data_IF_164729884017
#
_entry.id   IF_164729884017
#
_cell.length_a   1.000
_cell.length_b   1.000
_cell.length_c   1.000
_cell.angle_alpha   90.00
_cell.angle_beta   90.00
_cell.angle_gamma   90.00
#
_symmetry.space_group_name_H-M   'P 1'
#
loop_
_entity.id
_entity.type
_entity.pdbx_description
1 polymer ?
#
# COMPACT_ATOMS: atom_id res chain seq x y z
N UNK A 1 -27.13 -12.82 4.78
CA UNK A 1 -26.02 -12.56 4.90
C UNK A 1 -25.22 -13.42 5.96
N UNK A 2 -24.04 -14.26 5.29
CA UNK A 2 -22.95 -14.95 6.61
C UNK A 2 -22.13 -13.55 6.98
N UNK A 3 -22.72 -13.34 8.47
CA UNK A 3 -21.62 -12.23 9.31
C UNK A 3 -19.56 -12.83 9.75
N UNK A 4 -19.35 -13.00 8.03
CA UNK A 4 -17.84 -13.23 8.82
C UNK A 4 -17.19 -12.44 9.96
N UNK A 5 -17.07 -13.14 10.80
CA UNK A 5 -16.18 -12.64 12.37
C UNK A 5 -15.39 -12.82 12.35
N UNK A 6 -14.27 -12.13 13.21
CA UNK A 6 -12.71 -12.43 13.24
C UNK A 6 -12.56 -13.47 14.81
N UNK A 7 -11.76 -14.34 14.69
CA UNK A 7 -11.44 -15.19 15.72
C UNK A 7 -10.18 -14.69 16.84
N UNK A 8 -9.97 -15.23 17.65
CA UNK A 8 -9.03 -15.17 18.73
C UNK A 8 -7.77 -15.78 18.21
N UNK A 9 -6.58 -14.67 17.77
CA UNK A 9 -5.34 -15.62 17.54
C UNK A 9 -5.11 -16.63 18.41
N UNK A 10 -4.80 -17.85 18.53
CA UNK A 10 -4.06 -18.53 19.49
C UNK A 10 -2.66 -18.13 20.09
N UNK A 11 -2.81 -18.02 21.72
CA UNK A 11 -1.85 -17.58 22.48
C UNK A 11 -1.33 -15.74 22.20
N UNK A 12 -2.29 -15.25 21.66
CA UNK A 12 -1.75 -13.76 21.99
C UNK A 12 -3.01 -12.52 21.91
N UNK A 13 -2.80 -11.76 22.19
CA UNK A 13 -4.03 -10.52 22.52
C UNK A 13 -4.89 -9.69 21.14
N UNK A 14 -4.65 -10.84 20.08
CA UNK A 14 -4.82 -10.51 18.52
C UNK A 14 -5.97 -10.91 18.30
N UNK A 15 -6.77 -10.67 16.79
CA UNK A 15 -7.47 -11.03 16.50
C UNK A 15 -7.44 -11.33 14.99
N UNK A 16 -8.11 -12.52 14.20
CA UNK A 16 -7.35 -12.82 12.67
C UNK A 16 -9.05 -13.23 12.08
N UNK A 17 -9.19 -13.07 10.67
CA UNK A 17 -10.37 -13.33 10.17
C UNK A 17 -9.95 -14.75 9.52
N UNK A 18 -10.34 -15.99 9.96
CA UNK A 18 -10.32 -17.56 9.47
C UNK A 18 -10.85 -17.19 8.16
N UNK A 19 -9.45 -18.11 7.01
CA UNK A 19 -10.63 -18.23 5.74
C UNK A 19 -11.26 -19.43 6.01
N UNK A 20 -11.04 -20.38 6.48
CA UNK A 20 -12.32 -21.64 6.63
C UNK A 20 -13.68 -21.29 6.94
N UNK A 21 -14.15 -20.06 7.47
CA UNK A 21 -15.23 -19.78 7.38
C UNK A 21 -15.97 -19.47 5.66
N UNK A 22 -15.46 -19.99 4.69
CA UNK A 22 -15.94 -20.05 3.30
C UNK A 22 -15.57 -21.84 2.75
N UNK A 23 -15.11 -22.16 3.58
CA UNK A 23 -14.80 -24.05 2.98
C UNK A 23 -13.19 -24.47 3.57
N UNK A 24 -12.91 -25.63 3.10
CA UNK A 24 -11.69 -26.14 3.16
C UNK A 24 -10.33 -25.26 1.69
N UNK A 25 -9.70 -24.02 2.80
CA UNK A 25 -8.96 -23.38 2.14
C UNK A 25 -7.37 -24.12 1.78
N UNK A 26 -7.24 -25.09 2.87
CA UNK A 26 -5.81 -26.18 2.81
C UNK A 26 -5.09 -26.19 1.75
N UNK A 27 -5.57 -26.76 0.39
CA UNK A 27 -5.10 -26.53 -0.92
C UNK A 27 -4.86 -25.52 -1.58
N UNK A 28 -5.63 -24.16 -1.21
CA UNK A 28 -5.32 -22.89 -2.08
C UNK A 28 -3.85 -22.36 -2.20
N UNK A 29 -2.92 -21.68 -3.38
CA UNK A 29 -2.10 -21.47 -3.12
C UNK A 29 -2.06 -19.80 -2.33
N UNK A 30 -1.05 -19.54 -1.66
CA UNK A 30 -0.81 -18.42 -0.63
C UNK A 30 -1.12 -17.10 -1.43
N UNK A 31 -0.63 -17.27 -2.46
CA UNK A 31 -0.89 -15.49 -3.02
C UNK A 31 -2.76 -16.04 -2.94
N UNK A 32 -3.65 -16.96 -3.41
CA UNK A 32 -5.13 -16.86 -3.40
C UNK A 32 -5.60 -16.82 -2.05
N UNK A 33 -4.89 -17.64 -0.85
CA UNK A 33 -5.56 -17.37 0.55
C UNK A 33 -5.03 -15.64 0.68
N UNK A 34 -3.66 -14.79 0.21
CA UNK A 34 -4.05 -13.29 0.72
C UNK A 34 -5.21 -12.72 -0.21
N UNK A 35 -5.51 -13.09 -1.08
CA UNK A 35 -6.32 -12.41 -1.80
C UNK A 35 -7.85 -12.62 -1.23
N UNK A 36 -7.65 -13.76 -0.75
CA UNK A 36 -8.89 -14.26 -0.30
C UNK A 36 -9.38 -13.83 1.19
N UNK A 37 -8.06 -13.21 2.08
CA UNK A 37 -8.68 -12.33 3.56
C UNK A 37 -9.19 -11.38 3.12
N UNK A 38 -8.36 -10.29 2.30
CA UNK A 38 -9.07 -9.18 1.52
C UNK A 38 -10.36 -9.03 1.54
N UNK A 39 -10.52 -10.09 0.90
CA UNK A 39 -12.21 -10.05 0.03
C UNK A 39 -13.22 -10.24 1.73
N UNK A 40 -12.66 -11.26 2.13
CA UNK A 40 -13.34 -11.56 3.69
C UNK A 40 -13.54 -10.12 4.22
N UNK A 41 -12.01 -9.92 4.61
CA UNK A 41 -12.20 -8.71 5.26
C UNK A 41 -12.87 -7.54 4.88
N UNK A 42 -13.24 -6.84 3.85
CA UNK A 42 -13.99 -6.29 2.99
C UNK A 42 -15.69 -6.51 3.19
N UNK A 43 -15.68 -7.94 3.11
CA UNK A 43 -17.40 -8.60 3.57
C UNK A 43 -17.47 -8.05 4.75
N UNK A 44 -16.67 -8.40 5.79
CA UNK A 44 -16.98 -8.73 7.33
C UNK A 44 -16.91 -6.81 7.77
N UNK A 45 -16.58 -5.85 6.80
CA UNK A 45 -16.53 -4.75 7.07
C UNK A 45 -18.42 -3.70 6.50
N UNK A 46 -19.15 -4.94 5.68
CA UNK A 46 -20.25 -4.77 5.62
C UNK A 46 -20.02 -4.46 3.66
N UNK A 47 -18.84 -4.17 2.90
CA UNK A 47 -19.24 -4.59 1.47
C UNK A 47 -19.92 -5.65 0.77
N UNK A 48 -20.42 -5.98 0.03
CA UNK A 48 -21.01 -6.87 -1.26
C UNK A 48 -20.21 -7.94 -1.22
N UNK A 49 -19.12 -8.51 -1.10
CA UNK A 49 -18.49 -9.10 -1.61
C UNK A 49 -18.35 -10.76 -1.07
N UNK A 50 -19.21 -11.11 -0.07
CA UNK A 50 -19.60 -12.41 0.20
C UNK A 50 -19.23 -13.82 -0.66
N UNK A 51 -20.02 -12.91 -2.02
CA UNK A 51 -20.10 -13.96 -3.07
C UNK A 51 -18.52 -14.11 -3.55
N UNK A 52 -18.08 -13.05 -4.09
CA UNK A 52 -16.61 -13.12 -4.20
C UNK A 52 -15.44 -14.22 -3.44
N UNK A 53 -15.49 -13.94 -2.07
CA UNK A 53 -14.65 -15.09 -0.80
C UNK A 53 -15.33 -16.41 -1.34
N UNK A 54 -16.59 -16.88 -1.57
CA UNK A 54 -17.14 -17.97 -1.46
C UNK A 54 -16.71 -18.66 -3.57
N UNK A 55 -17.09 -17.84 -4.09
CA UNK A 55 -15.67 -17.95 -5.26
C UNK A 55 -14.38 -18.26 -5.16
N UNK A 56 -14.04 -17.38 -4.16
CA UNK A 56 -12.48 -17.45 -4.39
C UNK A 56 -11.93 -18.62 -3.31
N UNK A 57 -12.50 -19.27 -2.74
CA UNK A 57 -12.36 -19.97 -1.94
C UNK A 57 -12.68 -21.16 -2.68
N UNK A 58 -13.44 -21.21 -4.08
CA UNK A 58 -13.79 -22.54 -4.73
C UNK A 58 -11.99 -22.47 -5.83
N UNK A 59 -11.49 -21.58 -6.26
CA UNK A 59 -10.33 -21.31 -6.67
C UNK A 59 -9.48 -23.20 -6.74
N UNK A 60 -8.95 -23.81 -8.45
CA UNK A 60 -9.21 -23.19 -9.48
C UNK A 60 -10.62 -23.14 -10.56
N UNK A 61 -12.04 -23.09 -9.75
CA UNK A 61 -13.01 -23.00 -10.68
C UNK A 61 -12.97 -22.36 -11.23
N UNK A 62 -13.94 -22.28 -12.16
CA UNK A 62 -14.53 -20.64 -12.80
C UNK A 62 -14.85 -20.38 -12.06
N UNK A 63 -14.94 -18.77 -11.94
CA UNK A 63 -15.97 -17.97 -11.15
C UNK A 63 -17.05 -17.79 -11.91
N UNK A 64 -18.22 -17.24 -11.10
CA UNK A 64 -19.35 -16.91 -12.02
C UNK A 64 -19.17 -15.77 -12.89
N UNK A 65 -20.07 -15.65 -13.52
CA UNK A 65 -19.84 -14.50 -14.83
C UNK A 65 -19.81 -13.04 -13.97
N UNK A 66 -20.34 -12.99 -12.59
CA UNK A 66 -20.75 -11.75 -12.10
C UNK A 66 -20.13 -11.33 -10.93
N UNK A 67 -18.98 -12.54 -10.72
CA UNK A 67 -17.95 -12.50 -9.57
C UNK A 67 -16.66 -11.32 -9.81
N UNK A 68 -16.65 -10.77 -8.92
CA UNK A 68 -15.25 -9.41 -8.47
C UNK A 68 -14.33 -9.90 -8.15
N UNK A 69 -12.82 -9.54 -7.98
CA UNK A 69 -11.92 -9.33 -7.40
C UNK A 69 -11.56 -7.98 -6.21
N UNK A 70 -11.99 -7.40 -5.58
CA UNK A 70 -11.97 -6.12 -5.11
C UNK A 70 -10.16 -6.04 -4.36
N UNK A 71 -9.21 -5.61 -4.63
CA UNK A 71 -8.34 -5.76 -3.41
C UNK A 71 -8.16 -4.24 -2.97
N UNK A 72 -7.82 -4.16 -1.57
CA UNK A 72 -7.80 -3.23 -1.32
C UNK A 72 -5.98 -3.58 -0.51
N UNK A 73 -5.27 -2.48 -0.78
CA UNK A 73 -3.72 -3.16 -0.18
C UNK A 73 -3.43 -2.45 1.76
N UNK A 74 -2.78 -3.02 2.34
CA UNK A 74 -2.59 -2.46 3.66
C UNK A 74 -1.74 -0.92 3.70
N UNK A 75 -0.69 -0.92 2.48
CA UNK A 75 -0.35 0.63 2.44
C UNK A 75 0.34 0.88 1.55
N UNK A 76 1.08 2.04 1.39
CA UNK A 76 1.70 2.45 -0.21
C UNK A 76 2.80 2.88 -0.15
N UNK A 77 2.85 2.19 -1.03
CA UNK A 77 5.26 2.72 -1.27
C UNK A 77 4.93 3.73 -2.42
N UNK A 78 5.66 4.78 -2.07
CA UNK A 78 6.08 5.93 -3.27
C UNK A 78 7.82 6.18 -3.42
N UNK A 79 7.59 6.46 -4.44
CA UNK A 79 9.39 7.25 -4.46
C UNK A 79 9.27 8.57 -5.04
N UNK A 80 10.17 9.60 -5.03
CA UNK A 80 9.94 11.09 -5.24
C UNK A 80 9.44 11.83 -6.82
N UNK A 81 9.80 11.01 -7.19
CA UNK A 81 9.46 10.91 -8.79
C UNK A 81 7.88 11.06 -8.93
N UNK A 82 6.94 10.03 -8.43
CA UNK A 82 5.85 9.90 -8.32
C UNK A 82 5.00 10.39 -6.86
N UNK A 83 5.88 9.87 -5.92
CA UNK A 83 5.41 11.04 -4.69
C UNK A 83 5.30 12.71 -4.91
N UNK A 84 6.06 13.66 -5.58
CA UNK A 84 5.71 14.44 -5.76
C UNK A 84 4.39 15.07 -6.47
N UNK A 85 4.19 14.16 -7.95
CA UNK A 85 2.58 14.72 -8.15
C UNK A 85 1.24 14.10 -7.16
N UNK A 86 1.92 12.85 -6.51
CA UNK A 86 0.85 12.80 -5.98
C UNK A 86 0.37 13.24 -4.57
N UNK A 87 1.56 14.13 -3.79
CA UNK A 87 1.75 14.99 -3.09
C UNK A 87 0.69 16.45 -3.19
N UNK A 88 0.95 16.82 -4.95
CA UNK A 88 0.47 18.24 -5.31
C UNK A 88 -1.13 17.69 -5.43
N UNK A 89 -1.43 16.63 -5.98
CA UNK A 89 -2.89 15.98 -6.23
C UNK A 89 -3.47 15.85 -4.73
N UNK A 90 -2.91 15.24 -3.70
CA UNK A 90 -3.87 15.56 -2.62
C UNK A 90 -3.87 17.08 -2.17
N UNK A 91 -2.95 17.93 -2.40
CA UNK A 91 -3.08 19.25 -2.23
C UNK A 91 -4.59 19.96 -2.72
N UNK A 92 -3.84 19.68 -4.31
CA UNK A 92 -5.14 20.22 -5.04
C UNK A 92 -6.89 19.82 -5.02
N UNK A 93 -7.26 18.50 -4.74
CA UNK A 93 -8.38 18.08 -3.92
C UNK A 93 -8.54 18.79 -2.83
N UNK A 94 -7.74 19.14 -1.68
CA UNK A 94 -7.99 19.63 -0.50
C UNK A 94 -8.29 21.22 -1.41
N UNK A 95 -7.74 21.76 -1.94
CA UNK A 95 -8.30 22.90 -2.28
C UNK A 95 -9.40 23.22 -3.11
N UNK A 96 -9.65 21.98 -3.97
CA UNK A 96 -11.24 21.55 -4.50
C UNK A 96 -12.45 21.64 -3.79
N UNK A 97 -11.87 20.68 -2.14
CA UNK A 97 -12.74 20.92 -0.99
C UNK A 97 -13.46 22.17 -0.50
N UNK A 98 -12.83 22.95 -0.43
CA UNK A 98 -12.59 24.21 0.15
C UNK A 98 -12.89 25.12 -0.89
N UNK A 99 -12.85 24.87 -2.51
CA UNK A 99 -13.77 25.87 -3.19
C UNK A 99 -15.54 25.32 -3.25
N UNK A 100 -15.71 23.96 -2.64
CA UNK A 100 -16.75 23.62 -2.71
C UNK A 100 -17.26 23.82 -1.42
N UNK A 101 -17.05 24.53 -0.77
CA UNK A 101 -17.69 24.87 1.02
C UNK A 101 -17.35 23.20 1.67
N UNK A 102 -16.31 22.26 1.32
CA UNK A 102 -16.18 21.22 2.10
C UNK A 102 -15.19 21.28 3.07
N UNK A 103 -15.29 20.13 4.28
CA UNK A 103 -13.48 20.43 4.95
C UNK A 103 -13.07 20.07 4.09
N UNK A 104 -11.91 20.21 3.77
CA UNK A 104 -10.50 19.75 3.17
C UNK A 104 -9.84 18.63 3.84
N UNK A 105 -10.22 18.66 5.09
CA UNK A 105 -9.68 17.49 6.26
C UNK A 105 -9.90 16.07 6.29
N UNK A 106 -10.74 15.84 4.88
CA UNK A 106 -11.67 14.70 4.38
C UNK A 106 -10.14 14.20 3.35
N UNK A 107 -9.82 15.03 2.83
CA UNK A 107 -8.70 13.99 1.85
C UNK A 107 -7.84 14.21 3.12
N UNK A 108 -7.32 12.50 3.16
CA UNK A 108 -6.59 12.41 4.43
C UNK A 108 -6.67 11.07 3.74
N UNK A 109 -4.79 10.28 3.73
CA UNK A 109 -5.15 8.94 3.13
C UNK A 109 -5.73 7.43 4.08
N UNK A 110 -6.03 6.90 4.17
CA UNK A 110 -7.29 5.75 4.71
C UNK A 110 -6.59 4.97 5.07
N UNK A 111 -4.93 4.64 4.53
CA UNK A 111 -4.11 3.72 4.53
C UNK A 111 -2.74 4.33 4.75
N UNK A 112 -1.42 3.31 5.29
CA UNK A 112 -0.36 4.44 5.71
C UNK A 112 0.27 4.34 4.28
N UNK A 113 0.66 5.47 4.19
CA UNK A 113 1.72 6.01 2.81
C UNK A 113 3.36 6.42 3.03
N UNK A 114 4.33 5.63 2.39
CA UNK A 114 5.46 5.63 2.79
C UNK A 114 6.18 6.20 1.37
N UNK A 115 6.76 6.90 1.40
CA UNK A 115 7.10 7.97 0.65
C UNK A 115 8.81 7.76 0.93
N UNK A 116 9.65 7.58 -0.24
CA UNK A 116 11.18 7.44 -0.07
C UNK A 116 12.14 7.74 -0.94
N UNK A 117 13.00 9.08 -0.42
CA UNK A 117 13.32 10.09 -1.49
C UNK A 117 14.22 9.16 -1.72
N UNK A 118 14.66 8.82 -3.16
CA UNK A 118 16.08 7.96 -3.25
C UNK A 118 16.25 7.94 -4.76
N UNK A 119 15.25 8.61 -6.43
CA UNK A 119 15.19 8.90 -7.34
C UNK A 119 16.13 9.89 -7.84
N UNK A 120 16.26 11.35 -6.75
CA UNK A 120 17.22 12.09 -7.16
C UNK A 120 18.20 12.26 -6.75
N UNK A 121 19.10 11.60 -6.26
CA UNK A 121 20.00 11.30 -5.86
C UNK A 121 21.23 11.04 -7.35
N UNK A 122 22.46 11.91 -7.67
CA UNK A 122 23.48 11.96 -8.73
C UNK A 122 24.44 11.62 -8.25
N UNK A 123 25.39 10.47 -9.20
CA UNK A 123 26.78 10.25 -9.14
C UNK A 123 27.74 11.26 -9.82
N UNK A 124 27.30 12.66 -9.41
CA UNK A 124 27.96 13.93 -9.95
C UNK A 124 29.52 14.20 -9.70
N UNK A 125 29.84 13.36 -8.67
CA UNK A 125 31.08 12.93 -8.22
C UNK A 125 31.50 11.92 -7.95
N UNK A 126 32.67 11.19 -7.96
CA UNK A 126 32.88 9.89 -7.60
C UNK A 126 34.79 9.67 -8.12
N UNK A 127 35.19 8.36 -7.17
CA UNK A 127 36.55 7.96 -6.81
C UNK A 127 37.19 9.08 -5.72
N UNK A 128 36.63 9.20 -4.79
CA UNK A 128 37.31 10.55 -3.76
C UNK A 128 36.52 9.86 -2.46
N UNK A 129 36.94 10.46 -0.87
CA UNK A 129 36.28 10.05 0.05
C UNK A 129 35.06 11.17 0.51
N UNK A 130 35.25 11.83 -0.04
CA UNK A 130 34.41 12.94 0.59
C UNK A 130 33.26 13.04 -0.69
N UNK A 131 32.84 11.98 -1.66
CA UNK A 131 32.13 11.91 -2.76
C UNK A 131 30.53 11.99 -2.07
N UNK A 132 30.49 11.20 -1.00
CA UNK A 132 29.11 11.14 -0.32
C UNK A 132 28.86 12.32 0.01
N UNK A 133 29.48 12.85 1.23
CA UNK A 133 28.58 14.04 1.35
C UNK A 133 28.70 15.65 0.36
N UNK A 134 29.44 15.36 -1.12
CA UNK A 134 29.42 16.54 -2.00
C UNK A 134 27.81 16.38 -2.95
N UNK A 135 28.06 14.90 -3.71
CA UNK A 135 26.44 14.51 -4.44
C UNK A 135 25.57 14.95 -3.30
N UNK A 136 25.16 14.60 -2.06
CA UNK A 136 24.24 14.88 -1.37
C UNK A 136 23.72 16.33 -1.18
N UNK A 137 24.98 17.15 -0.75
CA UNK A 137 24.70 18.81 -0.76
C UNK A 137 24.06 18.90 -2.38
N UNK A 138 24.64 18.74 -3.08
CA UNK A 138 24.33 18.90 -4.90
C UNK A 138 22.59 18.47 -5.14
N UNK A 139 22.65 17.25 -4.20
CA UNK A 139 21.12 16.82 -4.34
C UNK A 139 20.20 17.69 -3.72
N UNK A 140 20.49 18.32 -2.62
CA UNK A 140 19.76 19.33 -1.76
C UNK A 140 19.68 20.59 -2.45
N UNK A 141 20.76 21.18 -3.22
CA UNK A 141 20.83 22.24 -4.24
C UNK A 141 19.47 22.10 -4.80
N UNK A 142 19.46 20.66 -6.04
CA UNK A 142 18.69 21.18 -7.23
C UNK A 142 17.27 20.45 -6.76
N UNK A 143 17.11 19.48 -5.68
CA UNK A 143 15.46 19.06 -5.66
C UNK A 143 14.99 19.87 -4.25
N UNK A 144 15.52 21.18 -3.99
CA UNK A 144 15.04 22.19 -2.44
C UNK A 144 13.27 21.71 -2.73
N UNK A 145 12.81 22.77 -3.89
CA UNK A 145 11.22 22.71 -4.09
C UNK A 145 10.80 21.53 -3.77
N UNK A 146 11.28 20.62 -4.35
CA UNK A 146 10.76 19.05 -4.18
C UNK A 146 10.16 18.57 -2.29
N UNK A 147 11.51 18.95 -1.94
CA UNK A 147 11.77 18.38 -0.53
C UNK A 147 10.86 19.23 0.21
N UNK A 148 10.97 20.64 0.13
CA UNK A 148 10.07 21.16 0.58
C UNK A 148 8.39 20.98 1.00
N UNK A 149 7.96 20.49 -0.45
CA UNK A 149 6.51 19.78 -0.82
C UNK A 149 6.55 18.45 -0.33
N UNK A 150 7.73 17.66 -0.09
CA UNK A 150 7.13 16.62 0.22
C UNK A 150 7.69 16.53 1.83
N UNK A 151 8.04 17.51 2.02
CA UNK A 151 8.28 17.42 4.38
C UNK A 151 7.25 17.90 4.54
N UNK A 152 6.70 18.62 3.76
CA UNK A 152 5.04 19.92 4.06
C UNK A 152 3.97 18.13 4.11
N UNK A 153 3.86 17.72 2.92
CA UNK A 153 3.20 16.45 3.02
C UNK A 153 3.17 15.84 3.88
N UNK A 154 3.97 15.62 4.33
CA UNK A 154 4.56 14.65 5.47
C UNK A 154 4.13 15.15 7.15
N UNK A 155 4.34 16.60 7.44
CA UNK A 155 3.43 17.53 8.28
C UNK A 155 1.66 17.74 7.80
N UNK A 156 1.51 17.54 6.46
CA UNK A 156 -0.21 17.74 6.42
C UNK A 156 -1.16 16.30 6.43
N UNK A 157 -0.77 15.11 6.51
CA UNK A 157 -1.23 14.21 6.18
C UNK A 157 -0.54 12.88 7.25
N UNK A 158 -1.42 12.96 8.44
CA UNK A 158 -1.37 12.10 9.48
C UNK A 158 -0.72 10.72 9.20
N UNK A 159 -0.76 10.02 8.11
CA UNK A 159 -0.76 8.32 7.90
C UNK A 159 0.36 8.40 6.40
N UNK A 160 1.13 9.93 6.68
CA UNK A 160 1.63 10.07 4.94
C UNK A 160 3.63 9.95 5.87
N UNK A 161 4.06 9.26 5.37
CA UNK A 161 5.81 9.15 6.42
C UNK A 161 6.24 9.59 4.79
N UNK A 162 7.06 10.48 5.11
CA UNK A 162 8.85 10.86 4.26
C UNK A 162 9.92 10.51 4.84
N UNK A 163 10.24 9.25 4.39
CA UNK A 163 12.03 8.95 4.73
C UNK A 163 13.13 10.08 3.27
N UNK A 164 13.59 10.80 4.06
CA UNK A 164 14.80 11.60 3.82
C UNK A 164 15.59 11.15 2.54
N UNK A 165 16.52 11.82 1.73
CA UNK A 165 17.49 11.29 0.79
C UNK A 165 18.60 10.82 1.59
N UNK A 166 19.42 9.95 0.89
CA UNK A 166 20.67 9.33 2.03
C UNK A 166 20.32 8.05 2.30
N UNK A 167 18.95 7.93 2.51
CA UNK A 167 18.67 6.31 3.62
C UNK A 167 18.62 5.02 3.02
N UNK A 168 18.99 5.33 1.34
CA UNK A 168 18.52 4.25 1.01
C UNK A 168 17.89 3.85 -0.68
N UNK A 169 17.65 2.81 -0.48
CA UNK A 169 16.86 2.69 -2.17
C UNK A 169 15.57 2.22 -2.00
N UNK A 170 14.59 2.82 -2.23
CA UNK A 170 13.04 2.40 -2.04
C UNK A 170 12.54 0.81 -1.55
N UNK A 171 12.93 0.00 -2.67
CA UNK A 171 12.70 -1.45 -2.47
C UNK A 171 13.35 -2.04 -1.10
N UNK A 172 14.79 -1.87 -0.79
CA UNK A 172 15.45 -1.86 0.08
C UNK A 172 14.99 -1.72 1.56
N UNK A 173 14.86 -0.30 1.48
CA UNK A 173 14.80 0.38 2.87
C UNK A 173 13.31 -0.26 3.32
N UNK A 174 12.33 -0.62 2.08
CA UNK A 174 10.74 -1.43 2.38
C UNK A 174 11.21 -2.65 2.51
N UNK A 175 11.91 -3.87 2.46
CA UNK A 175 12.89 -5.16 2.67
C UNK A 175 13.28 -5.45 4.05
N UNK A 176 14.10 -3.90 4.19
CA UNK A 176 14.88 -3.88 5.54
C UNK A 176 14.05 -3.44 6.82
N UNK A 177 13.25 -2.25 6.79
CA UNK A 177 12.32 -1.38 7.37
C UNK A 177 11.19 -1.23 7.67
N UNK A 178 10.36 -1.43 6.81
CA UNK A 178 8.91 -0.65 6.33
C UNK A 178 7.94 -2.06 6.36
N UNK A 179 8.48 -3.42 5.89
CA UNK A 179 7.74 -4.43 5.90
C UNK A 179 7.17 -5.37 7.15
N UNK A 180 5.63 -5.12 7.38
CA UNK A 180 5.66 -6.20 8.85
C UNK A 180 5.49 -7.70 8.74
N UNK A 181 5.24 -7.64 7.11
CA UNK A 181 4.26 -9.20 6.65
C UNK A 181 3.43 -9.44 7.17
N UNK A 182 2.85 -9.29 8.85
CA UNK A 182 1.41 -9.28 9.31
C UNK A 182 1.13 -7.65 9.33
N UNK A 183 0.54 -7.13 9.31
CA UNK A 183 -0.13 -5.94 9.61
C UNK A 183 -0.95 -5.98 10.63
N UNK A 184 -1.08 -5.02 11.89
CA UNK A 184 -2.54 -5.59 12.88
C UNK A 184 -3.18 -3.91 12.93
N UNK A 185 -4.55 -3.60 12.76
CA UNK A 185 -5.06 -2.86 12.81
C UNK A 185 -6.57 -2.97 13.82
N UNK A 186 -7.04 -2.17 14.71
CA UNK A 186 -7.51 -2.18 15.62
C UNK A 186 -7.53 -3.64 16.43
N UNK A 187 -6.52 -4.59 16.64
CA UNK A 187 -6.19 -5.68 17.16
C UNK A 187 -6.67 -6.84 16.22
N UNK A 188 -6.86 -6.86 15.09
CA UNK A 188 -7.04 -7.79 14.07
C UNK A 188 -5.59 -7.81 13.01
N UNK A 189 -5.12 -8.91 13.06
CA UNK A 189 -3.88 -9.09 12.46
C UNK A 189 -4.44 -9.45 10.84
N UNK A 190 -3.25 -8.89 9.71
CA UNK A 190 -4.01 -9.33 8.66
C UNK A 190 -2.70 -9.39 7.76
N UNK A 191 -2.16 -10.33 6.70
CA UNK A 191 -1.20 -10.09 5.51
C UNK A 191 -0.76 -8.21 5.28
N UNK A 192 0.43 -8.15 5.50
CA UNK A 192 0.93 -7.18 4.39
C UNK A 192 1.06 -7.26 3.06
N UNK A 193 0.27 -6.26 2.42
CA UNK A 193 0.13 -6.16 1.05
C UNK A 193 -0.11 -4.69 0.88
N UNK A 194 0.81 -4.60 -0.52
CA UNK A 194 1.19 -3.06 -1.10
C UNK A 194 1.09 -2.97 -2.55
N UNK A 195 0.42 -1.69 -2.91
CA UNK A 195 0.95 -0.78 -3.83
C UNK A 195 2.17 -0.34 -3.76
N UNK A 196 2.72 0.11 -5.01
CA UNK A 196 4.00 0.64 -4.85
C UNK A 196 4.16 1.50 -6.28
N UNK A 197 4.60 2.99 -6.46
CA UNK A 197 4.55 4.08 -7.70
C UNK A 197 5.79 3.72 -8.26
N UNK A 198 5.83 2.43 -8.28
CA UNK A 198 7.42 1.94 -9.00
C UNK A 198 7.40 0.28 -9.31
N UNK A 199 7.73 0.38 -11.00
CA UNK A 199 7.52 -1.33 -10.97
C UNK A 199 7.84 -2.49 -10.32
N UNK A 200 8.76 -1.83 -9.59
CA UNK A 200 10.15 -3.02 -9.06
C UNK A 200 9.79 -3.63 -7.25
N UNK A 201 8.27 -2.88 -6.97
CA UNK A 201 7.48 -3.05 -5.48
C UNK A 201 7.60 -4.48 -5.59
N UNK A 202 7.42 -5.37 -6.80
CA UNK A 202 7.35 -6.89 -6.98
C UNK A 202 8.60 -7.37 -5.86
N UNK A 203 9.66 -7.01 -5.82
CA UNK A 203 10.46 -7.17 -5.11
C UNK A 203 10.28 -7.94 -3.79
N UNK A 204 9.18 -7.20 -2.80
CA UNK A 204 8.55 -7.39 -1.64
C UNK A 204 7.93 -9.18 -1.23
N UNK A 205 7.95 -9.46 -2.40
CA UNK A 205 6.80 -10.85 -2.59
C UNK A 205 8.08 -11.74 -2.25
N UNK A 206 9.62 -11.14 -2.39
CA UNK A 206 10.82 -12.36 -1.69
C UNK A 206 10.86 -12.72 -0.10
N UNK A 207 9.43 -12.01 1.04
CA UNK A 207 9.38 -11.64 1.73
C UNK A 207 8.24 -12.26 2.08
N UNK A 208 7.11 -12.89 1.46
CA UNK A 208 6.05 -13.50 1.38
C UNK A 208 4.93 -12.45 1.45
N UNK A 209 5.50 -10.71 1.65
CA UNK A 209 4.36 -9.66 1.45
C UNK A 209 3.96 -9.60 -0.28
N UNK A 210 2.09 -9.42 -0.48
CA UNK A 210 1.62 -9.58 -1.29
C UNK A 210 1.65 -7.78 -2.00
N UNK A 211 3.03 -7.68 -3.14
CA UNK A 211 3.26 -6.26 -3.50
C UNK A 211 3.14 -6.21 -5.42
N UNK A 212 2.96 -5.25 -5.71
CA UNK A 212 3.06 -4.74 -6.98
C UNK A 212 3.10 -3.44 -7.68
N UNK A 213 4.06 -2.86 -8.29
CA UNK A 213 3.62 -1.55 -8.94
C UNK A 213 2.54 -1.38 -9.82
N UNK A 214 2.06 -0.11 -9.54
CA UNK A 214 0.75 0.34 -10.02
C UNK A 214 1.14 1.98 -10.78
N UNK A 215 0.58 2.58 -11.41
CA UNK A 215 0.29 4.05 -11.45
C UNK A 215 0.23 5.31 -10.74
N UNK A 216 0.52 6.60 -10.46
CA UNK A 216 0.46 7.58 -9.00
C UNK A 216 -1.37 7.42 -9.01
N UNK A 217 -2.10 7.69 -10.24
CA UNK A 217 -3.77 7.59 -9.92
C UNK A 217 -3.98 6.35 -9.30
N UNK A 218 -3.72 5.18 -10.10
CA UNK A 218 -4.33 4.03 -8.65
C UNK A 218 -3.36 4.03 -7.59
N UNK A 219 -2.43 4.05 -6.88
CA UNK A 219 -1.73 4.67 -6.06
C UNK A 219 -2.73 5.26 -4.61
N UNK A 220 -3.04 6.92 -5.45
CA UNK A 220 -3.66 7.65 -4.63
C UNK A 220 -5.56 7.32 -4.87
N UNK A 221 -6.05 6.18 -5.73
CA UNK A 221 -7.20 5.84 -5.43
C UNK A 221 -7.24 5.12 -4.22
N UNK A 222 -6.07 4.27 -4.31
CA UNK A 222 -6.57 2.92 -3.10
C UNK A 222 -5.84 3.72 -1.95
N UNK A 223 -5.09 4.74 -1.83
CA UNK A 223 -4.40 5.70 -1.12
C UNK A 223 -5.86 6.31 -0.02
N UNK A 224 -7.04 6.59 -1.11
CA UNK A 224 -8.20 7.63 -0.24
C UNK A 224 -9.33 6.09 -0.18
N UNK A 225 -8.59 4.83 -0.38
CA UNK A 225 -10.02 3.83 -0.11
C UNK A 225 -10.50 2.96 -1.27
N UNK A 226 -10.56 3.46 -2.46
CA UNK A 226 -11.06 3.03 -3.63
C UNK A 226 -10.56 1.62 -4.15
N UNK A 227 -10.84 0.30 -3.94
CA UNK A 227 -10.56 -0.45 -4.61
C UNK A 227 -10.41 -0.78 -6.16
N UNK A 228 -9.08 -1.78 -6.09
CA UNK A 228 -8.98 -2.06 -7.43
C UNK A 228 -9.14 -3.05 -7.84
N UNK A 229 -9.62 -3.22 -8.96
CA UNK A 229 -10.70 -5.04 -9.33
C UNK A 229 -9.83 -5.47 -10.34
N UNK A 230 -9.51 -6.34 -9.83
CA UNK A 230 -8.72 -7.75 -10.34
C UNK A 230 -9.09 -8.27 -10.93
N UNK A 231 -8.12 -9.30 -12.07
CA UNK A 231 -8.81 -10.16 -13.39
C UNK A 231 -8.79 -11.10 -11.87
N UNK A 232 -9.91 -12.40 -12.65
CA UNK A 232 -9.49 -13.47 -11.70
C UNK A 232 -8.17 -14.24 -11.64
N UNK A 233 -7.36 -14.64 -10.63
CA UNK A 233 -5.91 -14.86 -10.44
C UNK A 233 -5.56 -16.22 -11.29
N UNK A 234 -4.66 -16.03 -11.97
CA UNK A 234 -4.03 -17.24 -12.61
C UNK A 234 -2.70 -17.56 -11.59
N UNK A 235 -2.50 -18.82 -10.64
CA UNK A 235 -1.46 -18.78 -9.62
C UNK A 235 -0.92 -20.41 -10.57
#
# INVERSE_FOLDING_TARGET
MTEFKSAALPDTQLRYLPLSQVGDVSRLPTTVKVLLEGVLRAAARGAPAERDAVALAKYPAPPPADASLPFRPSRILLQDYTGVPAAVDLAAMRAAMERAGKDPAKIEPQIPVDLIIDHSVQADFFGAKDVYERNLEREYERNRERYALLRWAGQAFKTFRVVPPGAGICHQVNLERLAEVVVVRDGVAMPDTLFGADSHTTMINGLGVLGWGVGGIEAEAAMLGQPTYLPWPVV
#
